data_IF_743297718946
#
_entry.id   IF_743297718946
#
_cell.length_a   1.000
_cell.length_b   1.000
_cell.length_c   1.000
_cell.angle_alpha   90.00
_cell.angle_beta   90.00
_cell.angle_gamma   90.00
#
_symmetry.space_group_name_H-M   'P 1'
#
loop_
_entity.id
_entity.type
_entity.pdbx_description
1 polymer ?
#
# COMPACT_ATOMS: atom_id res chain seq x y z
N UNK A 1 39.63 -25.00 25.84
CA UNK A 1 39.41 -24.03 24.84
C UNK A 1 37.93 -23.29 25.07
N UNK A 2 37.69 -22.14 24.85
CA UNK A 2 36.65 -21.40 25.23
C UNK A 2 35.88 -20.92 23.76
N UNK A 3 35.18 -22.05 23.71
CA UNK A 3 33.86 -21.64 22.17
C UNK A 3 33.64 -20.55 22.25
N UNK A 4 34.38 -19.27 21.47
CA UNK A 4 33.31 -17.93 21.60
C UNK A 4 31.99 -18.41 20.40
N UNK A 5 30.72 -18.50 21.04
CA UNK A 5 29.47 -18.60 19.92
C UNK A 5 29.40 -16.81 19.77
N UNK A 6 29.74 -17.21 18.38
CA UNK A 6 29.61 -15.60 17.92
C UNK A 6 27.73 -15.59 17.94
N UNK A 7 26.94 -14.73 18.68
CA UNK A 7 25.59 -14.87 17.85
C UNK A 7 25.51 -13.53 17.09
N UNK A 8 25.79 -13.96 15.89
CA UNK A 8 25.93 -12.94 15.06
C UNK A 8 24.26 -12.58 14.56
N UNK A 9 23.32 -11.42 14.91
CA UNK A 9 22.09 -11.55 14.64
C UNK A 9 22.37 -10.99 12.99
N UNK A 10 21.35 -12.16 12.28
CA UNK A 10 21.07 -11.43 10.90
C UNK A 10 19.88 -10.66 10.90
N UNK A 11 20.16 -9.61 10.00
CA UNK A 11 18.77 -8.59 9.60
C UNK A 11 18.37 -9.14 8.20
N UNK A 12 16.86 -9.64 8.33
CA UNK A 12 16.32 -10.06 6.55
C UNK A 12 15.20 -8.47 6.73
N UNK A 13 15.39 -8.17 6.08
CA UNK A 13 14.21 -6.85 5.01
C UNK A 13 13.40 -7.57 3.99
N UNK A 14 12.05 -7.72 4.34
CA UNK A 14 10.71 -7.59 3.46
C UNK A 14 10.00 -7.20 3.49
N UNK A 15 9.48 -6.53 2.11
CA UNK A 15 8.42 -5.87 2.18
C UNK A 15 7.11 -7.19 1.63
N UNK A 16 6.05 -6.84 2.37
CA UNK A 16 5.23 -7.64 2.10
C UNK A 16 3.89 -7.00 2.24
N UNK A 17 2.81 -7.21 1.40
CA UNK A 17 1.43 -6.42 1.83
C UNK A 17 0.67 -7.53 2.18
N UNK A 18 0.54 -7.20 3.37
CA UNK A 18 -1.49 -8.36 4.53
C UNK A 18 -2.55 -7.94 3.48
N UNK A 19 -2.58 -9.27 3.37
CA UNK A 19 -3.95 -9.36 2.54
C UNK A 19 -5.20 -8.99 2.70
N UNK A 20 -6.72 -9.35 2.41
CA UNK A 20 -7.57 -8.83 3.07
C UNK A 20 -7.83 -9.90 4.21
N UNK A 21 -7.75 -10.90 4.29
CA UNK A 21 -7.22 -12.41 5.36
C UNK A 21 -6.81 -11.84 6.76
N UNK A 22 -5.65 -10.93 6.80
CA UNK A 22 -5.28 -10.22 7.81
C UNK A 22 -3.61 -11.15 8.10
N UNK A 23 -3.47 -11.90 6.94
CA UNK A 23 -2.38 -12.85 7.40
C UNK A 23 -0.97 -12.45 6.61
N UNK A 24 -0.06 -12.44 7.39
CA UNK A 24 1.09 -11.76 6.87
C UNK A 24 2.39 -13.67 6.86
N UNK A 25 2.36 -13.71 5.43
CA UNK A 25 2.67 -15.04 4.92
C UNK A 25 4.35 -14.57 4.88
N UNK A 26 5.28 -14.91 5.27
CA UNK A 26 6.85 -14.74 5.19
C UNK A 26 7.36 -16.36 5.31
N UNK A 27 8.40 -16.30 3.89
CA UNK A 27 9.17 -17.64 3.63
C UNK A 27 10.89 -17.02 3.71
N UNK A 28 11.23 -17.57 4.90
CA UNK A 28 12.79 -16.70 4.78
C UNK A 28 13.62 -18.43 4.13
N UNK A 29 14.38 -18.24 3.58
CA UNK A 29 15.17 -18.78 3.27
C UNK A 29 16.66 -19.11 3.98
N UNK A 30 16.87 -20.19 4.59
CA UNK A 30 17.92 -20.38 5.45
C UNK A 30 19.05 -21.65 4.36
N UNK A 31 20.71 -21.58 5.30
CA UNK A 31 20.91 -22.44 4.83
C UNK A 31 21.60 -23.27 6.17
N UNK A 32 21.06 -22.64 7.24
CA UNK A 32 21.44 -23.84 8.00
C UNK A 32 20.17 -24.91 8.57
N UNK A 33 21.06 -26.08 8.97
CA UNK A 33 20.33 -26.94 8.53
C UNK A 33 20.65 -27.63 10.28
N UNK A 34 19.65 -28.41 10.47
CA UNK A 34 19.45 -29.09 12.07
C UNK A 34 20.13 -27.99 13.37
N UNK A 35 19.75 -26.85 13.37
CA UNK A 35 19.95 -26.33 14.36
C UNK A 35 18.73 -25.71 14.62
N UNK A 36 18.77 -25.42 16.48
CA UNK A 36 17.72 -24.41 16.69
C UNK A 36 18.19 -22.97 16.85
N UNK A 37 16.68 -22.29 16.44
CA UNK A 37 17.14 -20.89 15.80
C UNK A 37 15.64 -19.86 16.54
N UNK A 38 16.30 -19.15 17.26
CA UNK A 38 15.69 -18.42 17.58
C UNK A 38 15.06 -17.01 16.79
N UNK A 39 13.98 -16.75 16.51
CA UNK A 39 13.12 -15.85 15.68
C UNK A 39 12.40 -14.94 16.23
N UNK A 40 13.04 -13.44 16.39
CA UNK A 40 12.25 -12.01 16.87
C UNK A 40 11.72 -11.40 15.52
N UNK A 41 9.95 -11.31 15.57
CA UNK A 41 9.20 -10.62 14.52
C UNK A 41 9.01 -9.24 15.11
N UNK A 42 9.49 -8.33 14.53
CA UNK A 42 9.62 -7.54 14.74
C UNK A 42 8.18 -6.09 13.74
N UNK A 43 6.92 -6.13 13.87
CA UNK A 43 5.90 -5.13 13.12
C UNK A 43 5.86 -4.21 13.69
N UNK A 44 6.11 -3.07 12.70
CA UNK A 44 6.33 -1.71 12.71
C UNK A 44 4.20 -1.59 11.36
N UNK A 45 4.06 -0.94 11.64
CA UNK A 45 3.11 -0.35 11.02
C UNK A 45 3.98 0.94 10.38
N UNK A 46 4.12 0.53 9.13
CA UNK A 46 4.00 2.08 8.10
C UNK A 46 2.78 2.75 8.49
N UNK A 47 3.46 4.44 8.88
CA UNK A 47 2.15 4.91 8.55
C UNK A 47 1.96 4.87 7.08
N UNK A 48 0.75 4.67 6.84
CA UNK A 48 0.09 4.79 5.81
C UNK A 48 0.42 5.97 4.83
N UNK A 49 1.61 6.31 4.33
CA UNK A 49 1.61 7.21 3.51
C UNK A 49 -0.24 7.23 3.30
N UNK A 50 -0.64 8.04 3.26
CA UNK A 50 -1.74 8.71 3.21
C UNK A 50 -2.49 7.88 1.74
N UNK A 51 -3.53 6.65 2.00
CA UNK A 51 -3.69 6.32 0.76
C UNK A 51 -4.92 7.58 0.23
N UNK A 52 -4.20 8.77 -0.59
CA UNK A 52 -5.07 9.13 -0.88
C UNK A 52 -5.43 7.98 -1.99
N UNK A 53 -6.65 8.16 -2.52
CA UNK A 53 -7.21 7.42 -3.35
C UNK A 53 -6.68 7.60 -4.48
N UNK A 54 -5.75 6.56 -5.40
CA UNK A 54 -5.66 6.20 -6.27
C UNK A 54 -6.95 7.14 -7.45
N UNK A 55 -7.49 8.14 -7.12
CA UNK A 55 -8.31 8.47 -7.82
C UNK A 55 -7.32 8.77 -9.13
N UNK A 56 -7.60 7.94 -10.13
CA UNK A 56 -6.58 7.66 -11.27
C UNK A 56 -6.71 9.23 -11.89
N UNK A 57 -5.36 9.43 -12.62
CA UNK A 57 -4.65 10.06 -13.13
C UNK A 57 -5.13 12.00 -13.28
N UNK A 58 -5.61 12.36 -11.76
CA UNK A 58 -5.68 13.69 -11.62
C UNK A 58 -4.56 14.13 -11.18
N UNK A 59 -3.81 15.12 -11.82
CA UNK A 59 -2.85 16.38 -11.24
C UNK A 59 -3.19 16.81 -9.54
N UNK A 60 -2.44 16.86 -8.91
CA UNK A 60 -2.37 17.21 -7.55
C UNK A 60 -3.59 18.70 -7.52
N UNK A 61 -4.23 18.61 -6.72
CA UNK A 61 -5.46 19.81 -6.64
C UNK A 61 -6.74 20.06 -7.95
N UNK A 62 -6.45 19.06 -8.71
CA UNK A 62 -7.71 19.00 -9.72
C UNK A 62 -8.87 19.26 -9.51
N UNK A 63 -9.49 18.72 -8.76
CA UNK A 63 -10.76 18.79 -7.89
C UNK A 63 -11.45 20.34 -7.55
N UNK A 64 -10.30 21.06 -6.67
CA UNK A 64 -10.43 21.58 -5.78
C UNK A 64 -10.04 22.94 -6.84
N UNK A 65 -9.50 23.33 -7.79
CA UNK A 65 -9.32 23.88 -9.06
C UNK A 65 -10.67 23.75 -9.98
N UNK A 66 -10.70 22.55 -10.02
CA UNK A 66 -12.26 22.78 -11.44
C UNK A 66 -13.23 22.58 -10.88
N UNK A 67 -13.65 22.44 -9.89
CA UNK A 67 -15.12 22.20 -9.43
C UNK A 67 -16.15 23.46 -9.61
N UNK A 68 -16.68 23.32 -10.05
CA UNK A 68 -17.81 24.79 -10.15
C UNK A 68 -16.94 25.53 -11.29
N UNK A 69 -16.12 25.35 -11.99
CA UNK A 69 -15.56 26.14 -12.82
C UNK A 69 -16.33 26.85 -14.27
N UNK A 70 -17.86 26.29 -14.07
CA UNK A 70 -18.71 26.54 -15.26
C UNK A 70 -20.05 27.33 -14.43
N UNK A 71 -19.92 27.39 -13.35
CA UNK A 71 -20.80 27.91 -12.10
C UNK A 71 -21.49 29.91 -13.28
N UNK A 72 -20.40 30.24 -13.92
CA UNK A 72 -21.07 31.89 -14.45
C UNK A 72 -21.22 31.88 -14.98
N UNK A 73 -21.01 30.66 -16.53
CA UNK A 73 -21.44 30.72 -17.18
C UNK A 73 -21.90 29.29 -17.54
N UNK A 74 -23.08 28.43 -17.29
CA UNK A 74 -23.96 26.69 -17.06
C UNK A 74 -23.90 26.50 -18.47
N UNK A 75 -23.64 25.41 -18.66
CA UNK A 75 -23.89 24.67 -19.89
C UNK A 75 -25.48 24.42 -20.63
N UNK A 76 -25.90 25.33 -21.41
CA UNK A 76 -26.93 25.13 -21.90
C UNK A 76 -27.53 23.69 -22.11
N UNK A 77 -28.41 22.99 -21.75
CA UNK A 77 -28.54 21.90 -22.21
C UNK A 77 -30.25 22.33 -23.24
N UNK A 78 -29.95 21.66 -24.45
CA UNK A 78 -30.94 22.07 -25.36
C UNK A 78 -31.99 20.24 -25.56
N UNK A 79 -33.31 20.28 -26.09
CA UNK A 79 -33.82 19.71 -26.31
C UNK A 79 -33.68 18.38 -26.52
N UNK A 80 -33.80 17.50 -25.97
CA UNK A 80 -32.84 15.80 -26.58
C UNK A 80 -34.16 15.21 -27.11
N UNK A 81 -34.13 14.92 -28.33
CA UNK A 81 -34.77 14.26 -29.15
C UNK A 81 -35.69 12.35 -28.31
N UNK A 82 -36.92 12.91 -28.08
CA UNK A 82 -37.31 11.36 -27.27
C UNK A 82 -37.07 9.92 -27.95
N UNK A 83 -36.44 9.21 -27.28
CA UNK A 83 -36.33 7.99 -27.45
C UNK A 83 -37.80 7.40 -27.22
N UNK A 84 -38.71 6.79 -28.19
CA UNK A 84 -39.39 6.18 -28.47
C UNK A 84 -39.22 4.79 -27.82
N UNK A 85 -39.45 4.43 -26.13
CA UNK A 85 -39.68 3.52 -25.79
C UNK A 85 -40.76 2.37 -25.97
#
# INVERSE_FOLDING_TARGET
MKLKGSNAVKTITTKVKIGPDGVLNLKIPTDVKESEIEVVIVLQPQPAERYEPSRGKWPANFIEETYGCLKEDPIVRHPQSYCKV
#
